data_IF_728178534594
#
_entry.id   IF_728178534594
#
_cell.length_a   1.000
_cell.length_b   1.000
_cell.length_c   1.000
_cell.angle_alpha   90.00
_cell.angle_beta   90.00
_cell.angle_gamma   90.00
#
_symmetry.space_group_name_H-M   'P 1'
#
loop_
_entity.id
_entity.type
_entity.pdbx_description
1 polymer ?
#
# COMPACT_ATOMS: atom_id res chain seq x y z
N UNK A 1 -4.41 -4.24 2.96
CA UNK A 1 -4.25 -2.13 2.42
C UNK A 1 -3.09 -2.28 1.14
N UNK A 2 -3.80 -2.60 -0.13
CA UNK A 2 -3.34 -1.90 -1.32
C UNK A 2 -4.05 -1.33 -2.06
N UNK A 3 -3.48 -0.18 -2.02
CA UNK A 3 -4.15 0.96 -3.49
C UNK A 3 -4.62 1.84 -2.64
N UNK A 4 -4.18 2.75 -1.63
CA UNK A 4 -4.66 3.72 -1.32
C UNK A 4 -3.58 4.73 -1.16
N UNK A 5 -2.41 4.42 -1.84
CA UNK A 5 -1.16 5.37 -2.49
C UNK A 5 -1.69 5.92 -3.87
N UNK A 6 -2.97 6.45 -3.80
CA UNK A 6 -3.55 6.36 -5.68
C UNK A 6 -3.45 8.81 -5.56
N UNK A 7 -2.59 8.83 -6.37
CA UNK A 7 -2.78 10.07 -7.00
C UNK A 7 -4.23 10.05 -7.74
N UNK A 8 -4.75 11.58 -7.38
CA UNK A 8 -5.92 12.47 -7.96
C UNK A 8 -5.63 12.80 -9.39
N UNK A 9 -5.73 11.97 -10.13
CA UNK A 9 -5.73 12.30 -11.95
C UNK A 9 -6.07 13.55 -12.41
N UNK A 10 -7.18 13.89 -11.79
CA UNK A 10 -8.07 15.33 -12.33
C UNK A 10 -7.18 16.51 -11.68
N UNK A 11 -6.80 16.33 -10.84
CA UNK A 11 -5.55 17.50 -10.33
C UNK A 11 -4.34 17.48 -10.54
N UNK A 12 -3.89 16.82 -11.67
CA UNK A 12 -2.71 16.54 -11.83
C UNK A 12 -2.34 17.20 -12.96
N UNK A 13 -1.22 17.90 -13.73
CA UNK A 13 -0.81 17.93 -14.75
C UNK A 13 -0.20 16.75 -15.29
N UNK A 14 -0.76 16.67 -17.15
CA UNK A 14 -0.41 15.61 -18.14
C UNK A 14 1.00 14.91 -17.56
N UNK A 15 1.92 15.70 -17.83
CA UNK A 15 3.38 15.47 -17.51
C UNK A 15 3.20 14.45 -15.91
N UNK A 16 3.05 14.44 -14.97
CA UNK A 16 2.97 14.19 -13.73
C UNK A 16 1.93 12.77 -13.94
N UNK A 17 0.96 13.03 -14.59
CA UNK A 17 -0.11 11.83 -15.07
C UNK A 17 0.76 10.56 -15.70
N UNK A 18 1.38 11.11 -16.95
CA UNK A 18 1.91 10.31 -17.93
C UNK A 18 3.29 9.58 -16.62
N UNK A 19 4.35 10.54 -15.86
CA UNK A 19 5.25 10.09 -15.08
C UNK A 19 4.69 8.89 -14.35
N UNK A 20 3.97 9.66 -13.45
CA UNK A 20 3.06 8.05 -12.50
C UNK A 20 2.63 6.94 -13.29
N UNK A 21 2.32 7.28 -14.52
CA UNK A 21 1.85 5.81 -15.20
C UNK A 21 2.87 5.43 -15.70
N UNK A 22 3.84 5.64 -16.29
CA UNK A 22 5.22 5.09 -16.52
C UNK A 22 5.36 3.97 -15.66
N UNK A 23 5.92 4.16 -14.29
CA UNK A 23 6.38 3.66 -13.38
C UNK A 23 4.80 2.28 -12.90
N UNK A 24 3.69 2.76 -13.06
CA UNK A 24 2.49 1.74 -12.62
C UNK A 24 2.36 0.79 -14.09
N UNK A 25 2.83 1.18 -15.28
CA UNK A 25 2.61 0.18 -16.25
C UNK A 25 4.14 -0.75 -16.64
N UNK A 26 5.32 0.10 -15.84
CA UNK A 26 6.71 -0.76 -15.90
C UNK A 26 6.55 -1.98 -14.80
N UNK A 27 5.50 -1.91 -13.49
CA UNK A 27 5.80 -2.73 -12.68
C UNK A 27 4.82 -3.79 -13.09
N UNK A 28 3.90 -3.27 -12.95
CA UNK A 28 2.62 -4.93 -13.74
C UNK A 28 3.28 -4.97 -15.05
N UNK A 29 4.42 -5.25 -15.97
CA UNK A 29 4.63 -5.28 -17.32
C UNK A 29 6.08 -6.54 -16.01
N UNK A 30 6.79 -6.00 -15.24
CA UNK A 30 7.76 -7.38 -15.05
C UNK A 30 6.75 -8.08 -14.39
N UNK A 31 6.14 -7.97 -13.27
CA UNK A 31 4.98 -9.18 -12.48
C UNK A 31 4.25 -9.87 -13.42
N UNK A 32 3.95 -9.58 -14.96
CA UNK A 32 3.66 -10.57 -15.48
C UNK A 32 4.43 -11.30 -16.44
N UNK A 33 5.74 -10.40 -16.43
CA UNK A 33 6.81 -11.35 -17.32
C UNK A 33 8.17 -12.12 -16.98
N UNK A 34 7.81 -11.80 -15.15
CA UNK A 34 8.46 -12.54 -14.32
C UNK A 34 7.77 -13.76 -14.04
N UNK A 35 6.33 -13.65 -14.13
CA UNK A 35 5.57 -14.83 -13.18
C UNK A 35 4.74 -14.97 -14.80
N UNK A 36 3.21 -14.75 -15.07
CA UNK A 36 2.66 -14.73 -15.54
C UNK A 36 1.27 -13.49 -15.41
N UNK A 37 0.21 -13.62 -16.58
CA UNK A 37 -0.91 -12.38 -16.93
C UNK A 37 -1.41 -12.57 -15.14
N UNK A 38 -1.99 -13.39 -14.63
CA UNK A 38 -2.98 -13.18 -13.47
C UNK A 38 -1.67 -12.22 -12.33
N UNK A 39 -0.65 -12.35 -12.41
CA UNK A 39 -0.15 -10.89 -11.53
C UNK A 39 -0.10 -9.63 -12.10
N UNK A 40 -0.54 -9.14 -13.30
CA UNK A 40 -1.16 -8.21 -13.36
C UNK A 40 -2.17 -7.50 -11.95
N UNK A 41 -2.82 -8.71 -11.47
CA UNK A 41 -3.68 -8.44 -10.45
C UNK A 41 -2.79 -8.01 -9.11
N UNK A 42 -2.03 -7.69 -8.90
CA UNK A 42 -0.83 -8.44 -7.46
C UNK A 42 -0.12 -6.94 -7.49
N UNK A 43 -0.08 -6.14 -8.41
CA UNK A 43 0.54 -4.44 -9.07
C UNK A 43 -0.77 -3.80 -7.74
N UNK A 44 0.16 -2.67 -7.10
CA UNK A 44 0.14 -2.15 -5.84
C UNK A 44 0.42 -0.30 -6.41
N UNK A 45 -0.50 0.56 -5.93
CA UNK A 45 -0.43 2.01 -6.25
C UNK A 45 1.21 2.20 -5.66
N UNK A 46 1.22 1.51 -3.96
CA UNK A 46 2.29 1.48 -3.10
C UNK A 46 3.50 1.28 -3.66
N UNK A 47 3.86 0.40 -4.89
CA UNK A 47 4.34 -0.65 -5.51
C UNK A 47 4.72 0.68 -6.61
N UNK A 48 4.27 0.95 -7.27
CA UNK A 48 4.41 1.92 -8.41
C UNK A 48 5.02 3.27 -7.52
N UNK A 49 4.40 3.96 -6.54
CA UNK A 49 4.95 4.92 -5.81
C UNK A 49 6.41 4.72 -5.30
N UNK A 50 6.61 3.50 -4.53
CA UNK A 50 7.86 3.59 -4.26
C UNK A 50 9.13 3.23 -5.80
N UNK A 51 8.55 2.77 -6.96
CA UNK A 51 8.93 2.72 -7.90
C UNK A 51 9.69 3.81 -8.31
N UNK A 52 8.97 4.64 -8.42
CA UNK A 52 8.81 6.33 -8.71
C UNK A 52 9.80 7.22 -7.66
N UNK A 53 9.71 6.66 -6.69
CA UNK A 53 10.39 7.53 -5.63
C UNK A 53 11.97 7.19 -5.78
N UNK A 54 12.27 5.57 -6.16
CA UNK A 54 13.51 4.95 -6.19
C UNK A 54 14.31 5.67 -7.47
N UNK A 55 13.48 5.31 -8.27
CA UNK A 55 14.24 5.72 -9.49
C UNK A 55 14.43 7.56 -9.28
N UNK A 56 13.82 8.16 -8.95
CA UNK A 56 14.54 9.77 -8.68
C UNK A 56 15.16 9.65 -7.62
N UNK A 57 15.55 9.48 -6.29
CA UNK A 57 16.25 9.64 -5.45
C UNK A 57 17.53 8.68 -5.64
N UNK A 58 17.76 7.54 -6.44
CA UNK A 58 18.73 6.87 -6.15
C UNK A 58 19.01 6.18 -7.92
N UNK A 59 18.34 5.80 -8.70
CA UNK A 59 19.02 5.26 -10.24
C UNK A 59 19.05 6.35 -11.11
N UNK A 60 18.03 7.17 -11.17
CA UNK A 60 18.51 8.35 -12.18
C UNK A 60 17.97 7.95 -13.70
N UNK A 61 17.20 6.81 -13.98
CA UNK A 61 17.54 6.41 -15.33
C UNK A 61 15.76 6.34 -15.85
N UNK A 62 15.60 6.73 -16.75
CA UNK A 62 14.56 6.82 -17.53
C UNK A 62 13.93 6.26 -18.58
N UNK A 63 15.18 5.72 -18.87
CA UNK A 63 15.01 5.03 -20.53
C UNK A 63 14.08 3.87 -20.85
N UNK A 64 13.13 4.94 -21.58
CA UNK A 64 11.96 4.58 -21.08
C UNK A 64 12.04 3.94 -22.93
N UNK A 65 11.18 2.75 -23.08
CA UNK A 65 10.86 1.69 -24.14
C UNK A 65 9.01 1.80 -24.16
N UNK A 66 8.77 1.56 -25.65
CA UNK A 66 7.46 1.22 -26.05
C UNK A 66 7.15 -0.17 -25.87
N UNK A 67 6.11 -0.33 -25.36
CA UNK A 67 5.80 -2.32 -25.25
C UNK A 67 3.79 -1.89 -25.08
N UNK A 68 3.86 -3.67 -25.10
CA UNK A 68 2.84 -3.59 -25.16
C UNK A 68 2.20 -3.98 -23.95
N UNK A 69 1.04 -3.07 -23.03
CA UNK A 69 0.16 -2.90 -22.17
C UNK A 69 -0.40 -4.90 -21.99
N UNK A 70 0.34 -5.20 -20.54
CA UNK A 70 -0.19 -6.04 -19.74
C UNK A 70 -1.75 -7.01 -19.91
N UNK A 71 -2.44 -6.12 -19.94
CA UNK A 71 -3.98 -5.92 -19.93
C UNK A 71 -4.75 -5.53 -20.85
N UNK A 72 -3.82 -4.43 -21.84
CA UNK A 72 -4.71 -4.87 -23.29
C UNK A 72 -3.40 -4.91 -24.19
N UNK A 73 -3.09 -6.04 -24.98
CA UNK A 73 -2.04 -6.48 -25.73
C UNK A 73 -2.07 -5.85 -27.18
N UNK A 74 -3.19 -5.48 -27.19
CA UNK A 74 -3.19 -4.37 -28.60
C UNK A 74 -2.81 -3.24 -28.59
N UNK A 75 -2.37 -2.51 -27.23
CA UNK A 75 -2.07 -1.16 -27.16
C UNK A 75 -0.90 -1.31 -26.41
N UNK A 76 -0.16 -0.21 -27.36
CA UNK A 76 1.94 0.23 -26.58
C UNK A 76 1.32 1.16 -25.66
N UNK A 77 2.37 1.28 -24.94
CA UNK A 77 2.51 1.69 -23.96
C UNK A 77 3.69 2.22 -23.55
N UNK A 78 4.34 3.71 -22.92
CA UNK A 78 5.72 3.73 -22.08
C UNK A 78 5.72 3.04 -21.28
N UNK A 79 7.18 2.56 -20.65
CA UNK A 79 7.17 1.28 -20.14
C UNK A 79 9.15 1.31 -19.85
N UNK A 80 9.48 1.19 -18.52
CA UNK A 80 10.52 0.93 -18.11
C UNK A 80 10.99 -0.52 -18.64
N UNK A 81 12.21 -0.12 -18.77
CA UNK A 81 13.10 -1.96 -18.88
C UNK A 81 12.70 -3.20 -17.79
N UNK A 82 11.95 -4.28 -18.14
CA UNK A 82 12.01 -4.99 -17.33
C UNK A 82 13.56 -5.00 -16.11
N UNK A 83 14.38 -5.16 -16.24
CA UNK A 83 15.64 -5.38 -15.40
C UNK A 83 16.25 -3.86 -15.08
N UNK A 84 14.97 -3.19 -15.18
CA UNK A 84 15.36 -1.69 -14.08
C UNK A 84 15.06 -1.59 -13.01
N UNK A 85 15.99 -1.69 -12.25
CA UNK A 85 16.58 -1.84 -10.67
C UNK A 85 15.19 -1.08 -9.72
N UNK A 86 14.45 0.06 -10.38
CA UNK A 86 13.43 0.51 -9.58
C UNK A 86 12.19 -0.06 -9.63
N UNK A 87 11.97 -0.94 -10.79
CA UNK A 87 11.10 -1.56 -11.34
C UNK A 87 10.91 -3.35 -11.40
N UNK A 88 11.98 -3.55 -10.37
CA UNK A 88 12.12 -4.74 -9.43
C UNK A 88 12.15 -4.76 -8.55
N UNK A 89 12.17 -3.32 -7.60
CA UNK A 89 11.96 -3.12 -6.53
C UNK A 89 10.45 -2.92 -6.32
N UNK A 90 9.42 -2.61 -7.55
CA UNK A 90 8.08 -2.11 -7.21
C UNK A 90 7.42 -3.60 -7.39
N UNK A 91 8.17 -4.36 -7.97
CA UNK A 91 7.46 -5.83 -8.35
C UNK A 91 7.99 -6.37 -6.92
N UNK A 92 8.93 -6.62 -6.50
CA UNK A 92 9.10 -7.30 -5.13
C UNK A 92 8.23 -6.73 -4.43
N UNK A 93 7.84 -5.61 -4.20
CA UNK A 93 6.96 -5.04 -2.86
C UNK A 93 5.57 -5.33 -3.09
N UNK A 94 5.31 -5.42 -4.44
CA UNK A 94 3.88 -5.69 -4.84
C UNK A 94 3.52 -7.69 -4.73
N UNK A 95 4.74 -8.18 -4.88
CA UNK A 95 4.67 -9.73 -4.55
C UNK A 95 4.60 -9.85 -2.47
N UNK A 96 5.46 -9.22 -1.98
CA UNK A 96 5.18 -9.18 -0.57
C UNK A 96 4.55 -8.57 -0.26
N UNK A 97 3.52 -7.48 -0.71
CA UNK A 97 2.08 -6.95 0.36
C UNK A 97 1.58 -8.28 -0.17
N UNK A 98 1.53 -8.63 -1.25
CA UNK A 98 0.18 -9.48 -1.77
C UNK A 98 0.36 -11.14 -0.83
N UNK A 99 1.26 -11.57 -0.73
CA UNK A 99 1.86 -12.41 -0.37
C UNK A 99 1.38 -12.35 1.57
N UNK A 100 1.90 -11.20 1.93
CA UNK A 100 1.24 -10.82 3.67
C UNK A 100 -0.40 -10.77 3.31
N UNK A 101 -0.96 -10.13 2.33
CA UNK A 101 -2.49 -9.98 2.52
C UNK A 101 -3.26 -11.24 2.47
N UNK A 102 -2.76 -12.50 1.26
CA UNK A 102 -3.17 -13.38 0.68
C UNK A 102 -2.99 -14.22 1.82
N UNK A 103 -1.93 -14.87 3.06
CA UNK A 103 -1.60 -15.23 3.82
C UNK A 103 -2.70 -14.73 5.34
N UNK A 104 -2.93 -13.78 5.05
CA UNK A 104 -4.19 -12.93 6.11
C UNK A 104 -5.53 -14.06 5.96
N UNK A 105 -5.61 -13.20 4.42
CA UNK A 105 -7.11 -13.73 3.46
C UNK A 105 -7.14 -15.24 3.73
N UNK A 106 -6.44 -15.83 4.13
CA UNK A 106 -6.37 -18.08 4.37
C UNK A 106 -6.66 -18.14 5.57
N UNK A 107 -5.66 -17.57 6.45
CA UNK A 107 -6.39 -17.70 7.90
C UNK A 107 -7.29 -17.30 8.27
N UNK A 108 -8.34 -16.77 7.85
CA UNK A 108 -9.65 -16.61 8.54
C UNK A 108 -10.34 -16.92 7.31
N UNK A 109 -10.34 -17.70 6.34
CA UNK A 109 -11.42 -18.47 5.62
C UNK A 109 -11.72 -19.63 6.32
N UNK A 110 -13.00 -20.42 6.13
CA UNK A 110 -13.45 -21.16 7.37
C UNK A 110 -14.05 -22.59 5.91
N UNK A 111 -14.24 -22.26 4.48
CA UNK A 111 -14.94 -23.10 3.94
C UNK A 111 -14.17 -24.46 2.85
N UNK A 112 -14.41 -25.51 3.21
CA UNK A 112 -13.31 -26.53 2.57
C UNK A 112 -13.36 -26.72 1.26
N UNK A 113 -13.82 -26.31 0.25
CA UNK A 113 -13.45 -26.02 -1.41
C UNK A 113 -12.88 -25.10 -1.59
N UNK A 114 -12.83 -23.90 -1.19
CA UNK A 114 -12.22 -22.49 -0.64
C UNK A 114 -10.84 -22.69 -0.19
N UNK A 115 -10.56 -23.66 1.25
CA UNK A 115 -9.26 -23.95 1.72
C UNK A 115 -8.18 -24.47 0.84
N UNK A 116 -9.26 -25.87 -0.44
CA UNK A 116 -8.40 -26.07 -0.81
C UNK A 116 -7.69 -25.40 -2.26
N UNK A 117 -8.53 -24.93 -3.24
CA UNK A 117 -8.23 -24.19 -4.47
C UNK A 117 -7.23 -23.09 -3.84
N UNK A 118 -7.40 -22.41 -2.47
CA UNK A 118 -6.54 -22.03 -2.29
C UNK A 118 -4.75 -21.84 -1.27
N UNK A 119 -5.18 -23.62 -1.05
CA UNK A 119 -3.81 -24.13 -0.66
C UNK A 119 -3.00 -24.19 -1.91
N UNK A 120 -3.72 -24.50 -3.16
CA UNK A 120 -2.76 -24.66 -4.83
C UNK A 120 -2.25 -23.54 -4.88
N UNK A 121 -3.15 -22.60 -4.74
CA UNK A 121 -3.02 -21.06 -5.13
C UNK A 121 -1.48 -20.18 -3.92
N UNK A 122 -2.04 -20.81 -2.90
CA UNK A 122 -0.53 -20.68 -1.54
C UNK A 122 0.42 -21.55 -1.99
N UNK A 123 0.35 -22.44 -2.10
CA UNK A 123 1.95 -23.56 -2.72
C UNK A 123 2.86 -22.43 -3.80
N UNK A 124 1.48 -22.09 -4.85
CA UNK A 124 2.67 -21.10 -6.21
C UNK A 124 2.85 -20.06 -5.67
N UNK A 125 2.50 -19.28 -5.06
CA UNK A 125 2.25 -17.85 -4.52
C UNK A 125 3.85 -17.87 -3.90
N UNK A 126 3.74 -18.63 -2.15
CA UNK A 126 4.81 -19.14 -1.92
C UNK A 126 5.98 -19.41 -2.22
N UNK A 127 6.08 -20.59 -3.36
CA UNK A 127 7.15 -21.04 -4.65
C UNK A 127 7.45 -19.48 -5.61
N UNK A 128 6.67 -18.81 -5.63
CA UNK A 128 6.88 -17.27 -6.66
C UNK A 128 7.97 -16.53 -5.74
N UNK A 129 7.11 -16.02 -4.65
CA UNK A 129 7.66 -15.59 -3.11
C UNK A 129 9.31 -15.82 -2.95
N UNK A 130 9.68 -17.26 -2.70
CA UNK A 130 10.70 -17.86 -2.04
C UNK A 130 11.79 -17.78 -3.39
N UNK A 131 11.35 -17.54 -4.92
CA UNK A 131 12.10 -17.70 -6.20
C UNK A 131 12.80 -15.95 -6.03
N UNK A 132 11.84 -15.09 -5.45
CA UNK A 132 12.50 -13.74 -5.49
C UNK A 132 13.58 -13.26 -4.26
N UNK A 133 13.53 -14.22 -3.27
CA UNK A 133 14.39 -13.83 -2.08
C UNK A 133 15.72 -13.01 -2.26
N UNK A 134 16.40 -13.36 -3.53
CA UNK A 134 17.51 -12.91 -4.00
C UNK A 134 17.35 -11.19 -4.15
N UNK A 135 15.92 -10.61 -4.46
CA UNK A 135 15.27 -9.57 -5.05
C UNK A 135 15.67 -9.02 -3.55
N UNK A 136 14.55 -9.25 -2.64
CA UNK A 136 14.67 -8.58 -0.82
C UNK A 136 16.26 -8.47 -0.70
N UNK A 137 17.40 -9.33 -0.58
CA UNK A 137 18.43 -9.26 -0.34
C UNK A 137 18.76 -7.92 -1.22
N UNK A 138 18.93 -7.83 -2.69
CA UNK A 138 19.15 -6.66 -3.09
C UNK A 138 18.92 -5.71 -2.89
N UNK A 139 17.69 -5.14 -2.25
CA UNK A 139 17.33 -4.45 -1.91
C UNK A 139 17.34 -4.03 -0.67
N UNK A 140 18.09 -4.74 0.29
CA UNK A 140 18.58 -4.63 2.17
C UNK A 140 17.09 -5.08 2.99
N UNK A 141 16.13 -5.43 2.32
CA UNK A 141 15.03 -5.77 3.17
C UNK A 141 15.02 -7.39 3.99
N UNK A 142 15.37 -7.07 5.01
CA UNK A 142 15.39 -8.36 5.72
C UNK A 142 14.01 -9.35 6.06
N UNK A 143 13.90 -10.23 5.33
CA UNK A 143 12.66 -11.23 5.63
C UNK A 143 12.32 -11.52 6.74
N UNK A 144 13.50 -12.33 7.73
CA UNK A 144 13.36 -12.41 9.04
C UNK A 144 12.80 -11.32 9.98
N UNK A 145 13.45 -9.82 9.46
CA UNK A 145 12.90 -8.61 10.18
C UNK A 145 11.48 -8.33 10.06
N UNK A 146 10.90 -8.63 9.06
CA UNK A 146 9.87 -8.15 8.63
C UNK A 146 8.56 -9.22 9.27
N UNK A 147 9.01 -10.49 8.91
CA UNK A 147 8.20 -11.84 9.49
C UNK A 147 8.22 -11.33 11.54
N UNK A 148 9.43 -11.37 12.22
CA UNK A 148 8.88 -10.92 13.49
C UNK A 148 8.42 -9.84 13.76
N UNK A 149 8.44 -8.61 12.97
CA UNK A 149 7.24 -7.28 13.33
C UNK A 149 5.83 -7.66 12.84
N UNK A 150 6.09 -8.63 11.89
CA UNK A 150 4.41 -8.71 11.61
C UNK A 150 3.78 -9.38 12.80
N UNK A 151 4.98 -10.88 13.35
CA UNK A 151 4.31 -11.82 14.34
C UNK A 151 3.81 -10.76 15.26
N UNK A 152 5.05 -10.12 15.64
CA UNK A 152 4.73 -9.15 16.99
C UNK A 152 3.24 -8.26 16.56
N UNK A 153 2.97 -7.77 15.53
CA UNK A 153 1.73 -6.89 15.15
C UNK A 153 0.84 -8.27 15.55
N UNK A 154 0.43 -9.24 15.25
CA UNK A 154 -0.64 -10.23 15.10
C UNK A 154 -0.89 -10.90 16.45
N UNK A 155 -0.01 -10.97 17.09
CA UNK A 155 0.26 -11.04 18.60
C UNK A 155 -0.70 -9.84 19.35
N UNK A 156 -0.24 -8.53 19.37
CA UNK A 156 -1.25 -7.40 20.12
C UNK A 156 -2.63 -7.29 19.41
N UNK A 157 -3.17 -7.51 17.86
CA UNK A 157 -4.58 -8.17 17.41
C UNK A 157 -5.11 -8.90 18.08
N UNK A 158 -4.06 -9.98 18.70
CA UNK A 158 -5.03 -10.83 19.43
C UNK A 158 -5.43 -11.15 21.14
N UNK A 159 -4.18 -9.56 21.45
CA UNK A 159 -4.72 -9.72 23.14
C UNK A 159 -5.67 -8.66 23.34
N UNK A 160 -6.59 -9.07 23.97
CA UNK A 160 -8.20 -8.08 23.95
C UNK A 160 -7.81 -7.32 24.87
N UNK A 161 -6.81 -7.11 25.99
CA UNK A 161 -6.49 -6.13 26.44
C UNK A 161 -5.88 -5.10 26.07
N UNK A 162 -5.12 -5.22 24.86
CA UNK A 162 -4.60 -4.05 24.35
C UNK A 162 -5.87 -3.10 23.79
N UNK A 163 -5.84 -2.16 24.32
CA UNK A 163 -6.61 -1.33 23.74
C UNK A 163 -6.48 0.11 22.96
N UNK A 164 -5.29 0.84 23.35
CA UNK A 164 -4.29 1.19 22.77
C UNK A 164 -4.39 1.51 21.25
N UNK A 165 -4.83 2.29 20.74
CA UNK A 165 -4.90 2.49 19.33
C UNK A 165 -2.92 2.91 19.18
N UNK A 166 -2.91 3.92 19.85
CA UNK A 166 -1.54 4.36 19.17
C UNK A 166 -0.21 3.19 19.10
N UNK A 167 -0.29 2.26 19.94
CA UNK A 167 0.64 0.99 19.86
C UNK A 167 0.21 0.40 18.68
N UNK A 168 -0.79 0.16 18.59
CA UNK A 168 -0.92 -0.67 17.07
C UNK A 168 -0.57 -0.06 15.78
N UNK A 169 -0.99 1.89 15.99
CA UNK A 169 -0.27 2.64 14.64
C UNK A 169 1.19 2.46 14.54
N UNK A 170 2.09 2.56 15.97
CA UNK A 170 3.16 2.71 15.82
C UNK A 170 3.78 1.45 15.36
N UNK A 171 3.34 0.13 15.89
CA UNK A 171 4.06 -1.31 15.83
C UNK A 171 3.78 -1.31 13.88
N UNK A 172 2.67 -1.09 13.34
CA UNK A 172 2.67 -0.89 11.64
C UNK A 172 3.34 0.11 11.33
N UNK A 173 3.16 1.42 11.78
CA UNK A 173 4.20 2.68 10.73
C UNK A 173 5.32 2.31 10.46
N UNK A 174 5.91 1.81 12.01
CA UNK A 174 7.33 1.14 12.01
C UNK A 174 7.81 0.01 10.97
N UNK A 175 7.00 -1.09 11.03
CA UNK A 175 7.22 -2.29 10.48
C UNK A 175 6.47 -1.51 8.53
N UNK A 176 5.89 -1.32 7.98
CA UNK A 176 5.63 -0.14 7.17
C UNK A 176 6.47 0.74 6.44
N UNK A 177 7.48 2.13 7.87
CA UNK A 177 8.49 2.26 7.02
C UNK A 177 10.11 1.81 7.11
N UNK A 178 10.47 0.95 7.89
CA UNK A 178 11.21 -0.89 7.35
C UNK A 178 11.11 -0.76 5.82
N UNK A 179 9.65 -1.86 5.62
CA UNK A 179 9.68 -1.99 4.58
C UNK A 179 9.94 -0.98 3.25
N UNK A 180 9.36 0.32 2.77
CA UNK A 180 9.25 1.27 2.12
C UNK A 180 11.18 2.18 2.17
N UNK A 181 11.79 2.18 3.60
CA UNK A 181 12.84 2.92 3.30
C UNK A 181 14.05 1.98 3.28
N UNK A 182 13.64 0.91 3.93
CA UNK A 182 15.26 -0.51 3.54
C UNK A 182 16.24 0.06 2.37
N UNK A 183 15.19 0.01 1.12
CA UNK A 183 16.01 0.02 -0.05
C UNK A 183 16.95 1.17 -0.48
N UNK A 184 16.87 2.23 0.64
CA UNK A 184 17.19 3.46 0.34
C UNK A 184 18.21 3.65 1.46
N UNK A 185 18.47 2.57 2.29
CA UNK A 185 20.04 2.91 2.98
C UNK A 185 21.11 2.68 2.31
N UNK A 186 22.11 4.09 2.61
CA UNK A 186 23.74 4.32 2.30
C UNK A 186 23.39 4.52 0.79
N UNK A 187 22.16 4.52 0.04
CA UNK A 187 21.83 5.10 -1.28
C UNK A 187 21.30 6.51 -1.42
N UNK A 188 21.48 6.80 -0.42
CA UNK A 188 21.05 8.17 -0.40
C UNK A 188 21.66 8.99 1.03
N UNK A 189 21.15 10.38 1.72
CA UNK A 189 22.23 10.86 2.06
C UNK A 189 21.64 10.28 3.50
N UNK A 190 22.36 9.63 4.84
CA UNK A 190 21.48 9.92 6.10
C UNK A 190 20.32 10.09 6.68
N UNK A 191 20.59 11.75 6.78
CA UNK A 191 19.80 12.50 7.38
C UNK A 191 18.37 11.99 6.26
N UNK A 192 18.40 12.22 4.88
CA UNK A 192 17.44 12.18 4.00
C UNK A 192 16.76 10.97 3.74
N UNK A 193 17.52 9.81 4.17
CA UNK A 193 16.89 8.29 4.93
C UNK A 193 16.07 8.29 6.02
N UNK A 194 16.57 9.15 7.00
CA UNK A 194 15.83 9.30 8.39
C UNK A 194 14.67 9.97 8.29
N UNK A 195 14.47 11.05 7.27
CA UNK A 195 13.29 11.49 6.85
C UNK A 195 12.23 10.56 6.00
N UNK A 196 13.01 10.15 5.32
CA UNK A 196 11.96 9.51 4.55
C UNK A 196 11.34 8.33 5.11
N UNK A 197 12.02 7.76 6.34
CA UNK A 197 11.37 6.75 7.09
C UNK A 197 10.42 6.91 7.96
N UNK A 198 10.93 8.59 8.58
CA UNK A 198 9.87 9.27 9.55
C UNK A 198 8.56 9.41 8.02
N UNK A 199 8.45 10.18 7.52
CA UNK A 199 7.82 9.85 6.58
C UNK A 199 6.52 8.80 5.83
N UNK A 200 7.72 7.39 5.75
CA UNK A 200 6.33 6.48 5.52
C UNK A 200 6.08 6.15 6.79
N UNK A 201 6.56 6.13 7.96
CA UNK A 201 6.15 5.75 9.67
C UNK A 201 4.40 6.25 9.34
N UNK A 202 4.84 7.87 9.14
CA UNK A 202 3.40 8.51 9.27
C UNK A 202 2.19 8.22 7.83
N UNK A 203 3.13 7.53 6.95
CA UNK A 203 2.21 7.42 5.72
C UNK A 203 1.14 5.76 6.29
N UNK A 204 2.02 5.08 6.73
CA UNK A 204 1.49 3.39 7.48
C UNK A 204 0.53 3.40 8.22
N UNK A 205 0.62 4.33 8.94
CA UNK A 205 -0.16 4.98 10.51
C UNK A 205 -1.71 5.06 9.79
N UNK A 206 -1.65 6.14 8.69
CA UNK A 206 -2.86 7.05 7.62
C UNK A 206 -3.12 5.64 6.84
N UNK A 207 -2.57 4.70 6.63
CA UNK A 207 -3.16 3.07 5.32
C UNK A 207 -4.04 2.66 6.51
N UNK A 208 -3.21 2.41 7.80
CA UNK A 208 -3.80 1.76 8.80
C UNK A 208 -5.52 2.15 9.53
N UNK A 209 -5.50 3.42 9.73
CA UNK A 209 -6.58 4.22 9.81
C UNK A 209 -7.66 4.08 8.89
N UNK A 210 -7.28 4.15 7.64
CA UNK A 210 -8.46 4.07 6.78
C UNK A 210 -8.92 2.88 6.50
N UNK A 211 -7.83 1.82 6.37
CA UNK A 211 -8.56 0.46 6.24
C UNK A 211 -9.51 0.22 7.03
N UNK A 212 -9.16 0.59 8.47
CA UNK A 212 -9.92 0.31 10.04
C UNK A 212 -10.97 1.13 9.69
N UNK A 213 -11.08 2.21 9.78
CA UNK A 213 -12.44 2.88 8.96
C UNK A 213 -13.24 2.09 7.77
N UNK A 214 -13.08 2.07 6.99
CA UNK A 214 -13.17 1.52 5.41
C UNK A 214 -14.00 0.14 5.99
N UNK A 215 -13.24 -0.78 6.30
CA UNK A 215 -13.63 -2.22 6.57
C UNK A 215 -14.40 -2.26 8.42
N UNK A 216 -15.02 -1.45 9.05
CA UNK A 216 -15.70 -1.54 10.24
C UNK A 216 -16.59 -2.42 10.30
N UNK A 217 -17.78 -2.00 9.45
CA UNK A 217 -18.98 -3.09 9.13
C UNK A 217 -18.38 -4.58 8.88
N UNK A 218 -17.93 -4.80 7.83
CA UNK A 218 -17.00 -5.76 7.73
C UNK A 218 -16.43 -6.75 8.04
N UNK A 219 -15.35 -6.17 9.57
CA UNK A 219 -14.48 -6.64 10.15
C UNK A 219 -15.76 -7.19 11.80
N UNK A 220 -16.87 -6.24 11.85
CA UNK A 220 -17.67 -6.13 12.73
C UNK A 220 -18.99 -7.45 12.30
N UNK A 221 -19.08 -7.70 11.27
CA UNK A 221 -20.09 -8.49 10.74
C UNK A 221 -19.53 -9.90 10.71
N UNK A 222 -18.18 -9.80 10.39
CA UNK A 222 -16.91 -11.44 10.41
C UNK A 222 -16.35 -11.73 11.40
N UNK A 223 -16.79 -10.88 12.62
CA UNK A 223 -15.73 -11.58 13.91
C UNK A 223 -14.58 -10.99 14.22
N UNK A 224 -14.22 -10.42 12.76
CA UNK A 224 -12.39 -10.24 12.45
C UNK A 224 -11.46 -8.89 13.55
N UNK A 225 -10.58 -8.77 13.63
CA UNK A 225 -10.39 -7.78 14.29
C UNK A 225 -10.29 -6.26 13.48
N UNK A 226 -10.58 -5.38 14.18
CA UNK A 226 -11.04 -4.35 13.34
C UNK A 226 -10.04 -3.21 14.79
N UNK A 227 -9.45 -2.43 14.17
CA UNK A 227 -8.74 -1.15 14.82
C UNK A 227 -9.31 -0.51 16.18
N UNK A 228 -10.36 -0.10 15.57
CA UNK A 228 -11.41 1.04 15.85
C UNK A 228 -12.60 0.16 16.41
N UNK A 229 -12.74 -0.73 16.49
CA UNK A 229 -13.63 -1.72 17.57
C UNK A 229 -12.97 -2.09 18.37
N UNK A 230 -11.75 -1.99 18.34
CA UNK A 230 -10.76 -2.35 19.88
C UNK A 230 -10.95 -1.21 20.50
N UNK A 231 -10.70 -0.19 20.16
CA UNK A 231 -10.43 1.15 20.86
C UNK A 231 -11.55 1.69 21.21
N UNK A 232 -12.80 1.57 20.64
CA UNK A 232 -13.68 2.26 20.87
C UNK A 232 -14.50 1.33 22.45
N UNK A 233 -14.61 2.06 23.19
CA UNK A 233 -16.01 1.31 24.53
C UNK A 233 -17.13 1.63 23.69
N UNK A 234 -18.76 1.25 23.74
CA UNK A 234 -20.10 1.05 23.41
C UNK A 234 -20.45 1.32 22.62
N UNK A 235 -19.70 0.48 21.39
CA UNK A 235 -20.13 0.23 20.23
C UNK A 235 -20.94 0.32 19.52
N UNK A 236 -21.53 1.26 19.17
CA UNK A 236 -23.08 1.57 18.22
C UNK A 236 -23.10 1.78 16.72
N UNK A 237 -22.45 0.59 15.85
CA UNK A 237 -22.64 0.55 14.45
C UNK A 237 -23.80 0.65 13.63
N UNK A 238 -25.10 0.49 14.28
CA UNK A 238 -26.24 1.25 13.97
C UNK A 238 -26.40 2.17 14.04
N UNK A 239 -25.72 3.04 14.83
CA UNK A 239 -26.22 4.76 15.22
C UNK A 239 -25.02 5.57 14.09
N UNK A 240 -25.90 6.37 13.11
CA UNK A 240 -25.29 6.92 12.11
C UNK A 240 -24.70 8.26 12.67
N UNK A 241 -25.07 8.98 13.70
CA UNK A 241 -24.05 10.04 14.82
C UNK A 241 -23.16 9.21 15.53
N UNK A 242 -23.15 8.30 15.76
CA UNK A 242 -21.84 7.47 16.48
C UNK A 242 -20.92 7.37 15.86
N UNK A 243 -21.11 6.94 14.21
CA UNK A 243 -20.45 6.26 13.47
C UNK A 243 -19.95 7.94 12.65
N UNK A 244 -20.59 9.38 12.96
CA UNK A 244 -20.24 10.12 12.07
C UNK A 244 -18.68 10.79 13.14
N UNK A 245 -19.37 10.37 14.73
CA UNK A 245 -18.42 10.80 15.78
C UNK A 245 -16.97 9.99 15.66
N UNK A 246 -17.58 8.82 15.26
CA UNK A 246 -16.25 7.76 14.73
C UNK A 246 -14.57 8.38 14.12
N UNK A 247 -16.20 8.79 12.64
CA UNK A 247 -15.16 9.17 11.51
C UNK A 247 -14.42 10.82 11.57
N UNK A 248 -14.84 11.30 12.37
CA UNK A 248 -14.30 12.49 12.50
C UNK A 248 -13.38 12.56 13.59
N UNK A 249 -13.40 11.84 14.73
CA UNK A 249 -12.13 11.82 15.23
C UNK A 249 -11.25 10.74 14.60
N UNK A 250 -11.38 9.70 13.99
CA UNK A 250 -9.98 9.27 13.50
C UNK A 250 -9.74 9.91 12.25
N UNK A 251 -10.75 10.91 11.42
CA UNK A 251 -9.96 11.53 10.01
C UNK A 251 -8.95 12.91 10.86
N UNK A 252 -9.77 13.11 12.16
CA UNK A 252 -8.71 14.37 13.02
C UNK A 252 -7.11 13.44 12.49
N UNK A 253 -6.87 12.64 12.96
CA UNK A 253 -5.86 11.73 13.24
C UNK A 253 -5.47 11.53 12.28
N UNK A 254 -5.85 11.23 10.85
CA UNK A 254 -5.05 10.77 9.44
C UNK A 254 -4.62 12.49 9.07
N UNK A 255 -5.51 13.58 9.36
CA UNK A 255 -5.22 14.78 9.09
C UNK A 255 -3.35 15.73 9.91
N UNK A 256 -3.61 14.68 10.96
CA UNK A 256 -2.42 15.28 12.22
C UNK A 256 -1.39 14.62 11.62
N UNK A 257 -1.51 13.41 11.03
CA UNK A 257 -0.33 12.53 10.16
C UNK A 257 -0.05 13.06 8.92
N UNK A 258 -0.82 13.70 8.13
CA UNK A 258 -0.60 13.93 7.09
C UNK A 258 -0.14 15.43 7.23
N UNK A 259 -0.31 16.24 7.90
CA UNK A 259 0.53 17.54 8.71
C UNK A 259 2.01 17.34 8.66
N UNK A 260 2.14 16.43 9.45
CA UNK A 260 3.68 16.17 9.65
C UNK A 260 4.25 15.58 8.39
N UNK A 261 3.68 15.24 7.49
CA UNK A 261 4.35 14.13 6.17
C UNK A 261 4.45 15.50 5.31
N UNK A 262 3.55 16.71 4.97
CA UNK A 262 3.80 17.65 4.21
C UNK A 262 4.97 18.50 4.72
N UNK A 263 4.86 18.88 6.42
CA UNK A 263 6.45 19.67 7.25
C UNK A 263 7.67 19.01 6.78
N UNK A 264 7.67 17.25 6.60
CA UNK A 264 9.19 16.54 6.13
C UNK A 264 9.51 16.59 4.77
N UNK A 265 8.08 16.71 3.78
CA UNK A 265 8.18 16.58 2.25
C UNK A 265 9.77 17.52 1.60
N UNK A 266 9.68 18.89 1.99
CA UNK A 266 10.88 19.95 1.47
C UNK A 266 11.90 18.59 1.74
N UNK A 267 11.92 18.66 2.92
CA UNK A 267 13.53 17.45 3.39
C UNK A 267 13.70 16.12 2.56
N UNK A 268 12.72 15.83 1.76
CA UNK A 268 13.20 14.72 0.41
C UNK A 268 13.22 15.03 -0.61
N UNK A 269 13.49 16.40 -1.05
CA UNK A 269 14.46 16.95 -1.87
C UNK A 269 14.05 16.21 -3.01
N UNK A 270 12.47 15.94 -3.30
CA UNK A 270 12.01 15.71 -4.61
C UNK A 270 11.85 16.51 -5.99
N UNK A 271 12.04 16.07 -6.85
CA UNK A 271 11.62 17.25 -8.66
C UNK A 271 10.65 17.23 -8.95
N UNK A 272 10.85 16.13 -9.83
CA UNK A 272 9.60 15.76 -10.80
C UNK A 272 8.52 14.86 -9.89
N UNK A 273 8.76 14.62 -9.00
CA UNK A 273 7.85 13.81 -7.96
C UNK A 273 6.99 14.18 -7.34
N UNK A 274 7.74 15.46 -6.94
CA UNK A 274 7.02 16.40 -6.09
C UNK A 274 5.50 16.72 -5.72
N UNK A 275 5.05 16.94 -7.33
CA UNK A 275 3.85 17.30 -7.20
C UNK A 275 2.73 16.07 -7.51
N UNK A 276 3.59 15.16 -7.48
CA UNK A 276 3.19 13.52 -7.55
C UNK A 276 2.63 13.53 -5.88
N UNK A 277 4.08 13.74 -5.20
CA UNK A 277 3.59 13.20 -3.90
C UNK A 277 2.70 14.50 -3.07
N UNK A 278 2.66 15.73 -3.47
CA UNK A 278 1.78 16.85 -2.80
C UNK A 278 0.54 16.23 -3.48
N UNK A 279 0.08 16.20 -4.54
CA UNK A 279 -1.24 15.84 -5.16
C UNK A 279 -1.89 14.53 -4.19
N UNK A 280 -1.24 13.44 -4.55
CA UNK A 280 -1.41 12.57 -3.12
C UNK A 280 -1.75 12.59 -1.54
N UNK A 281 -0.70 13.28 -1.16
CA UNK A 281 -1.36 14.11 0.35
C UNK A 281 -2.19 15.13 0.39
N UNK A 282 -2.46 15.86 -0.33
CA UNK A 282 -4.05 16.65 -0.85
C UNK A 282 -4.97 16.23 -1.37
N UNK A 283 -5.11 16.22 -2.67
CA UNK A 283 -6.58 15.06 -3.12
C UNK A 283 -6.47 13.92 -2.93
N UNK A 284 -5.76 13.18 -2.97
CA UNK A 284 -5.38 11.70 -3.64
C UNK A 284 -6.12 11.18 -1.79
N UNK A 285 -5.54 11.78 -0.79
CA UNK A 285 -6.11 11.57 0.64
C UNK A 285 -7.59 12.17 0.83
N UNK A 286 -8.05 13.48 0.39
CA UNK A 286 -9.27 13.54 0.72
C UNK A 286 -10.36 13.13 -0.19
N UNK A 287 -10.09 12.42 -1.16
CA UNK A 287 -10.35 11.76 -1.95
C UNK A 287 -10.50 10.05 -1.39
N UNK A 288 -9.88 9.66 -0.51
CA UNK A 288 -9.93 8.55 0.20
C UNK A 288 -10.72 8.78 1.37
N UNK A 289 -10.51 9.90 2.15
CA UNK A 289 -11.36 10.23 3.22
C UNK A 289 -12.88 10.10 3.07
N UNK A 290 -13.23 10.77 1.68
CA UNK A 290 -14.61 10.74 1.58
C UNK A 290 -14.79 9.13 0.87
N UNK A 291 -14.19 8.56 1.00
CA UNK A 291 -14.76 7.22 0.35
C UNK A 291 -15.07 6.11 1.33
N UNK A 292 -13.73 6.49 2.48
CA UNK A 292 -14.05 5.78 3.90
C UNK A 292 -15.07 6.18 4.36
N UNK A 293 -15.20 7.60 4.33
CA UNK A 293 -17.04 8.46 5.28
C UNK A 293 -18.17 7.53 4.34
N UNK A 294 -18.17 7.25 2.80
CA UNK A 294 -19.36 6.91 2.18
C UNK A 294 -19.45 5.32 2.74
N UNK A 295 -18.38 4.59 3.02
CA UNK A 295 -18.15 3.15 3.41
C UNK A 295 -18.67 3.29 5.09
N UNK A 296 -18.09 3.79 5.47
CA UNK A 296 -18.54 4.02 7.23
C UNK A 296 -19.98 4.26 7.82
N UNK A 297 -20.45 5.42 7.16
CA UNK A 297 -21.71 6.38 7.53
C UNK A 297 -22.79 6.30 6.88
N UNK A 298 -22.37 6.26 4.99
CA UNK A 298 -23.69 5.94 4.13
C UNK A 298 -23.66 4.73 3.69
N UNK A 299 -23.34 3.86 4.32
CA UNK A 299 -23.20 2.28 4.38
C UNK A 299 -22.88 2.22 2.52
N UNK A 300 -22.69 2.28 1.60
CA UNK A 300 -22.33 2.59 0.58
C UNK A 300 -21.32 1.48 0.45
N UNK A 301 -22.06 -0.03 -1.10
CA UNK A 301 -20.71 -0.71 -1.00
C UNK A 301 -19.47 -0.39 -1.59
N UNK A 302 -18.18 -1.04 -1.41
CA UNK A 302 -17.00 -0.48 -2.22
C UNK A 302 -17.46 -0.38 -3.12
N UNK A 303 -16.81 0.39 -4.52
CA UNK A 303 -17.14 0.25 -5.53
C UNK A 303 -16.04 -0.79 -6.09
N UNK A 304 -16.23 -1.81 -6.94
CA UNK A 304 -15.78 -3.13 -7.26
C UNK A 304 -14.52 -2.54 -7.83
N UNK A 305 -13.39 -3.05 -7.08
CA UNK A 305 -12.15 -3.49 -7.79
C UNK A 305 -12.04 -3.87 -9.15
N UNK A 306 -12.10 -3.02 -10.55
CA UNK A 306 -12.33 -3.45 -11.42
C UNK A 306 -11.26 -3.99 -12.06
N UNK A 307 -10.81 -5.53 -13.08
CA UNK A 307 -10.27 -6.87 -13.26
C UNK A 307 -8.81 -5.52 -14.19
N UNK A 308 -8.96 -4.39 -13.86
CA UNK A 308 -7.85 -3.67 -14.67
C UNK A 308 -7.55 -2.36 -13.31
N UNK A 309 -6.92 -2.24 -12.32
CA UNK A 309 -6.89 -0.91 -12.05
C UNK A 309 -6.14 0.48 -12.65
N UNK A 310 -5.59 0.24 -13.63
CA UNK A 310 -5.10 0.78 -14.17
C UNK A 310 -6.07 1.87 -14.95
N UNK A 311 -7.06 1.50 -15.03
CA UNK A 311 -8.46 2.29 -15.69
C UNK A 311 -8.83 4.23 -15.45
N UNK A 312 -8.01 4.08 -13.93
CA UNK A 312 -8.54 5.67 -13.73
C UNK A 312 -6.51 6.26 -14.68
N UNK A 313 -5.88 5.68 -15.30
CA UNK A 313 -4.40 6.19 -15.74
C UNK A 313 -4.49 5.65 -17.72
#
# INVERSE_FOLDING_TARGET
MLGLVKPYKMEMLVKDCMYYKLYYCSVCRNLVRSNNRLYAFVNSYEAAFLAMLYNEMVVHDMGAVKDRCSGLPLVKVPALPPDHEAVELGAALSLLAFQVKFQDDLHDETGFWIKKYNRFLAGRLKKTFKGQIAQFEKFNIDLDVVQKEQDKLNRMERDPSLKDIDLHLSQWGELFSYIMSQPFRGKIEPDRHEVLARWFDHLGRILYLLDSMEDLHKDLDSEEFNLILRAEDNVESANENWLKTIYNRYQQRVHEQRMNMLELLPRLELNESHSIVSNILTHGLDRQCATVFDALVSKKPKTQKLLFNCQDF
#
